data_IF_828680566896
#
_entry.id   IF_828680566896
#
_cell.length_a   1.000
_cell.length_b   1.000
_cell.length_c   1.000
_cell.angle_alpha   90.00
_cell.angle_beta   90.00
_cell.angle_gamma   90.00
#
_symmetry.space_group_name_H-M   'P 1'
#
loop_
_entity.id
_entity.type
_entity.pdbx_description
1 polymer ?
#
# COMPACT_ATOMS: atom_id res chain seq x y z
N UNK A 1 -12.50 -16.82 -7.26
CA UNK A 1 -11.73 -14.84 -7.04
C UNK A 1 -9.98 -15.29 -7.48
N UNK A 2 -9.35 -14.34 -7.93
CA UNK A 2 -8.33 -14.26 -8.02
C UNK A 2 -8.08 -13.78 -6.54
N UNK A 3 -6.35 -14.08 -6.17
CA UNK A 3 -5.75 -13.67 -4.90
C UNK A 3 -5.47 -12.29 -5.05
N UNK A 4 -6.12 -11.39 -3.82
CA UNK A 4 -5.32 -10.37 -3.95
C UNK A 4 -4.44 -9.74 -3.10
N UNK A 5 -3.14 -9.40 -3.86
CA UNK A 5 -2.31 -8.88 -2.83
C UNK A 5 -2.18 -7.39 -2.53
N UNK A 6 -2.06 -7.31 -1.08
CA UNK A 6 -2.35 -6.22 -0.34
C UNK A 6 -1.26 -5.37 0.20
N UNK A 7 -0.75 -4.08 0.34
CA UNK A 7 0.13 -3.85 1.09
C UNK A 7 -0.50 -2.50 2.03
N UNK A 8 0.29 -2.18 3.00
CA UNK A 8 -0.34 -0.92 3.77
C UNK A 8 1.11 -0.24 4.47
N UNK A 9 1.34 0.53 3.85
CA UNK A 9 2.05 1.50 3.78
C UNK A 9 2.14 2.62 4.78
N UNK A 10 2.89 3.28 5.17
CA UNK A 10 2.82 4.53 6.16
C UNK A 10 4.18 5.31 5.71
N UNK A 11 3.84 6.64 5.18
CA UNK A 11 4.88 7.84 5.08
C UNK A 11 4.32 9.27 5.69
N UNK A 12 5.17 10.02 5.42
CA UNK A 12 5.09 11.46 6.08
C UNK A 12 4.68 12.03 4.37
N UNK A 13 4.82 11.51 3.11
CA UNK A 13 4.88 11.81 1.84
C UNK A 13 3.55 11.15 1.42
N UNK A 14 2.89 12.10 0.68
CA UNK A 14 1.78 11.32 0.07
C UNK A 14 2.41 10.63 -1.18
N UNK A 15 3.40 11.80 -1.95
CA UNK A 15 3.99 10.57 -3.30
C UNK A 15 4.74 9.58 -3.26
N UNK A 16 5.02 8.65 -1.61
CA UNK A 16 4.77 7.50 -1.83
C UNK A 16 4.49 6.61 -2.85
N UNK A 17 2.72 6.81 -2.95
CA UNK A 17 1.68 5.84 -3.42
C UNK A 17 2.61 5.77 -5.18
N UNK A 18 2.84 6.72 -5.56
CA UNK A 18 3.75 6.83 -7.01
C UNK A 18 4.99 5.30 -7.28
N UNK A 19 5.55 5.50 -5.93
CA UNK A 19 6.39 4.48 -6.09
C UNK A 19 5.76 2.82 -6.27
N UNK A 20 4.53 2.81 -5.30
CA UNK A 20 3.70 1.85 -5.43
C UNK A 20 2.80 1.34 -6.80
N UNK A 21 2.51 2.37 -7.18
CA UNK A 21 2.26 2.20 -9.29
C UNK A 21 3.58 1.54 -9.82
N UNK A 22 4.59 2.90 -9.65
CA UNK A 22 6.05 1.61 -10.42
C UNK A 22 6.48 0.04 -10.24
N UNK A 23 5.66 -0.13 -8.85
CA UNK A 23 6.31 -1.71 -8.83
C UNK A 23 5.74 -2.02 -9.19
N UNK A 24 4.03 -1.93 -9.14
CA UNK A 24 2.70 -2.83 -9.68
C UNK A 24 3.20 -2.70 -11.36
N UNK A 25 3.32 -1.76 -11.77
CA UNK A 25 3.53 -1.86 -13.08
C UNK A 25 4.76 -2.56 -13.97
N UNK A 26 5.72 -2.30 -13.07
CA UNK A 26 7.47 -3.13 -13.02
C UNK A 26 7.25 -4.43 -13.04
N UNK A 27 6.04 -5.42 -11.63
CA UNK A 27 5.31 -6.25 -11.80
C UNK A 27 5.06 -7.04 -12.67
N UNK A 28 4.21 -6.42 -13.43
CA UNK A 28 2.96 -6.40 -14.27
C UNK A 28 3.97 -6.43 -15.48
N UNK A 29 4.53 -5.78 -16.21
CA UNK A 29 5.69 -5.80 -16.82
C UNK A 29 4.82 -5.21 -18.07
N UNK A 30 3.66 -4.49 -18.06
CA UNK A 30 2.83 -3.66 -18.77
C UNK A 30 2.12 -2.54 -18.26
N UNK A 31 1.80 -1.03 -19.13
CA UNK A 31 1.52 -0.19 -18.85
C UNK A 31 0.08 -0.30 -18.55
N UNK A 32 -0.79 0.27 -17.44
CA UNK A 32 -1.75 0.52 -16.47
C UNK A 32 -2.61 1.45 -17.44
N UNK A 33 -3.77 1.96 -17.64
CA UNK A 33 -4.33 2.55 -18.02
C UNK A 33 -5.56 3.10 -16.37
N UNK A 34 -5.36 4.29 -16.20
CA UNK A 34 -5.77 5.03 -15.60
C UNK A 34 -7.61 4.60 -15.44
N UNK A 35 -7.96 4.05 -15.08
CA UNK A 35 -9.47 3.89 -14.75
C UNK A 35 -10.50 4.91 -14.47
N UNK A 36 -10.02 5.04 -12.77
CA UNK A 36 -11.29 5.84 -12.13
C UNK A 36 -9.88 7.05 -11.02
N UNK A 37 -10.40 7.82 -10.81
CA UNK A 37 -9.91 8.69 -9.57
C UNK A 37 -10.89 8.87 -8.65
N UNK A 38 -10.71 8.74 -7.85
CA UNK A 38 -11.79 8.58 -6.61
C UNK A 38 -11.59 9.12 -5.10
N UNK A 39 -12.50 9.96 -4.85
CA UNK A 39 -12.35 10.48 -3.34
C UNK A 39 -13.45 10.13 -2.45
N UNK A 40 -13.66 9.31 -1.55
CA UNK A 40 -15.17 9.16 -0.35
C UNK A 40 -14.19 9.24 0.71
N UNK A 41 -14.99 9.49 1.51
CA UNK A 41 -15.26 9.93 3.05
C UNK A 41 -14.94 8.85 3.89
N UNK A 42 -15.17 7.63 3.87
CA UNK A 42 -14.78 6.56 4.40
C UNK A 42 -14.70 4.95 3.63
N UNK A 43 -14.02 4.14 4.14
CA UNK A 43 -13.76 2.63 3.50
C UNK A 43 -15.20 1.96 3.74
N UNK A 44 -16.42 2.93 3.66
CA UNK A 44 -17.67 2.24 3.38
C UNK A 44 -18.11 2.59 2.13
N UNK A 45 -17.08 3.55 1.42
CA UNK A 45 -17.49 4.60 0.01
C UNK A 45 -18.80 5.33 0.22
N UNK A 46 -18.65 5.85 1.42
CA UNK A 46 -19.70 6.75 1.18
C UNK A 46 -19.18 8.18 0.63
N UNK A 47 -19.91 8.31 0.23
CA UNK A 47 -19.93 10.01 -0.89
C UNK A 47 -18.86 10.08 -2.00
N UNK A 48 -18.92 8.85 -2.59
CA UNK A 48 -17.49 8.68 -3.85
C UNK A 48 -17.97 10.00 -4.97
N UNK A 49 -17.17 10.59 -5.26
CA UNK A 49 -16.63 11.09 -6.24
C UNK A 49 -15.84 11.51 -7.06
N UNK A 50 -16.21 11.06 -8.71
CA UNK A 50 -14.71 10.77 -9.27
C UNK A 50 -13.74 12.30 -9.83
N UNK A 51 -12.57 12.81 -9.74
CA UNK A 51 -12.22 13.38 -9.86
C UNK A 51 -11.14 13.49 -10.67
N UNK A 52 -11.01 14.63 -11.60
CA UNK A 52 -9.44 14.61 -12.83
C UNK A 52 -8.31 14.14 -12.72
N UNK A 53 -7.69 14.74 -11.29
CA UNK A 53 -6.66 14.41 -10.75
C UNK A 53 -6.26 14.23 -9.54
N UNK A 54 -4.68 13.81 -9.32
CA UNK A 54 -4.39 13.79 -8.07
C UNK A 54 -3.97 15.56 -7.38
N UNK A 55 -3.87 16.03 -7.51
CA UNK A 55 -3.69 17.16 -7.64
C UNK A 55 -5.03 17.94 -6.94
N UNK A 56 -6.24 17.69 -7.73
CA UNK A 56 -7.33 18.34 -6.63
C UNK A 56 -7.81 17.48 -5.74
N UNK A 57 -7.25 16.27 -5.47
CA UNK A 57 -7.34 16.09 -4.03
C UNK A 57 -6.76 16.74 -2.95
N UNK A 58 -4.88 16.63 -3.46
CA UNK A 58 -4.20 17.58 -2.38
C UNK A 58 -4.98 18.83 -2.10
N UNK A 59 -5.78 19.88 -2.99
CA UNK A 59 -6.38 21.08 -3.10
C UNK A 59 -7.55 21.12 -2.47
N UNK A 60 -8.06 20.33 -2.16
CA UNK A 60 -10.24 20.04 -1.73
C UNK A 60 -10.30 19.17 -1.05
N UNK A 61 -9.74 17.96 -0.61
CA UNK A 61 -10.07 16.57 -0.11
C UNK A 61 -9.15 15.73 0.40
N UNK A 62 -8.17 16.81 1.22
CA UNK A 62 -6.76 16.11 1.78
C UNK A 62 -7.15 15.53 3.12
N UNK A 63 -8.48 15.19 3.80
CA UNK A 63 -9.29 14.67 4.54
C UNK A 63 -10.45 13.29 4.18
N UNK A 64 -10.26 13.20 2.98
CA UNK A 64 -11.41 12.51 2.54
C UNK A 64 -9.74 11.04 1.90
N UNK A 65 -10.50 9.98 1.64
CA UNK A 65 -9.75 8.58 0.82
C UNK A 65 -9.26 9.27 -0.28
N UNK A 66 -8.30 8.73 -1.00
CA UNK A 66 -8.03 9.17 -2.36
C UNK A 66 -8.21 7.85 -3.08
N UNK A 67 -8.62 7.31 -4.06
CA UNK A 67 -8.76 5.74 -4.54
C UNK A 67 -8.28 5.97 -6.26
N UNK A 68 -7.35 5.27 -6.75
CA UNK A 68 -6.56 5.40 -7.40
C UNK A 68 -7.18 3.84 -8.37
N UNK A 69 -7.55 4.09 -9.61
CA UNK A 69 -8.09 2.27 -9.85
C UNK A 69 -7.03 2.17 -11.35
N UNK A 70 -6.54 1.44 -11.86
CA UNK A 70 -5.98 0.93 -13.27
C UNK A 70 -6.27 -0.24 -13.67
N UNK A 71 -6.20 -0.41 -14.66
CA UNK A 71 -6.55 -1.61 -15.63
C UNK A 71 -6.00 -1.88 -16.59
N UNK A 72 -5.79 -3.17 -17.02
CA UNK A 72 -4.83 -3.67 -18.30
C UNK A 72 -5.34 -5.07 -18.88
N UNK A 73 -6.20 -5.20 -19.43
CA UNK A 73 -7.02 -6.28 -20.02
C UNK A 73 -7.83 -6.46 -18.45
N UNK A 74 -7.67 -7.57 -18.13
CA UNK A 74 -8.72 -8.59 -16.99
C UNK A 74 -7.91 -8.13 -15.89
N UNK A 75 -6.35 -7.71 -15.54
CA UNK A 75 -5.85 -7.47 -14.06
C UNK A 75 -6.45 -5.85 -13.98
N UNK A 76 -6.40 -5.88 -12.61
CA UNK A 76 -6.87 -4.33 -11.97
C UNK A 76 -6.25 -4.44 -11.09
N UNK A 77 -5.82 -3.09 -10.75
CA UNK A 77 -4.44 -3.14 -9.72
C UNK A 77 -5.17 -1.55 -9.22
N UNK A 78 -4.50 -1.25 -7.86
CA UNK A 78 -4.80 0.29 -7.37
C UNK A 78 -4.44 0.58 -5.95
N UNK A 79 -4.33 1.80 -5.97
CA UNK A 79 -3.99 2.27 -4.47
C UNK A 79 -4.29 3.51 -3.97
N UNK A 80 -5.12 3.24 -2.63
CA UNK A 80 -5.66 3.59 -1.81
C UNK A 80 -5.07 4.26 -0.47
N UNK A 81 -5.35 5.76 -0.45
CA UNK A 81 -4.36 6.65 0.25
C UNK A 81 -5.40 7.72 1.38
N UNK A 82 -4.82 7.67 2.20
CA UNK A 82 -6.08 7.92 3.56
C UNK A 82 -4.59 8.86 4.43
N UNK A 83 -5.13 10.61 4.88
CA UNK A 83 -4.28 10.81 5.63
C UNK A 83 -4.71 10.82 7.06
N UNK A 84 -3.52 10.55 7.87
CA UNK A 84 -3.92 10.30 9.35
C UNK A 84 -3.09 11.13 9.87
N UNK A 85 -3.11 12.72 10.28
CA UNK A 85 -3.00 13.03 11.00
C UNK A 85 -1.23 13.80 10.34
N UNK A 86 -0.25 13.45 10.57
CA UNK A 86 0.96 14.09 9.84
C UNK A 86 1.52 12.92 8.62
N UNK A 87 0.56 11.59 8.76
CA UNK A 87 1.21 10.63 8.29
C UNK A 87 0.26 10.28 6.49
N UNK A 88 0.69 9.77 5.61
CA UNK A 88 -0.10 9.23 4.54
C UNK A 88 -0.49 7.25 4.87
N UNK A 89 -1.26 7.12 4.99
CA UNK A 89 -1.26 5.58 4.95
C UNK A 89 -1.59 5.03 3.45
N UNK A 90 -1.27 4.35 2.63
CA UNK A 90 -0.84 4.48 1.77
C UNK A 90 -1.21 2.46 1.23
N UNK A 91 -2.22 2.13 0.63
CA UNK A 91 -2.40 0.94 0.75
C UNK A 91 -2.95 0.22 -1.08
N UNK A 92 -2.20 0.13 -1.45
CA UNK A 92 -1.59 -0.62 -2.84
C UNK A 92 -2.35 -2.15 -2.49
N UNK A 93 -3.01 -2.24 -3.82
CA UNK A 93 -3.47 -4.04 -4.19
C UNK A 93 -2.92 -4.31 -5.71
N UNK A 94 -3.33 -5.37 -5.82
CA UNK A 94 -3.31 -6.09 -7.02
C UNK A 94 -3.87 -7.25 -6.83
N UNK A 95 -4.63 -7.52 -7.87
CA UNK A 95 -6.00 -8.78 -8.75
C UNK A 95 -5.41 -8.93 -9.68
N UNK A 96 -4.75 -9.66 -10.15
CA UNK A 96 -4.33 -10.14 -11.59
C UNK A 96 -4.74 -11.28 -11.85
N UNK A 97 -4.84 -11.62 -12.93
CA UNK A 97 -5.95 -12.71 -14.02
C UNK A 97 -5.32 -14.11 -13.46
N UNK A 98 -4.45 -14.29 -13.33
CA UNK A 98 -3.81 -15.39 -13.30
C UNK A 98 -3.25 -15.70 -11.87
N UNK A 99 -2.94 -16.89 -11.91
CA UNK A 99 -2.87 -16.99 -9.98
C UNK A 99 -1.34 -16.72 -10.23
N UNK A 100 -0.54 -16.16 -8.67
CA UNK A 100 0.59 -15.51 -8.34
C UNK A 100 1.67 -16.90 -7.84
N UNK A 101 2.28 -16.87 -8.93
CA UNK A 101 3.47 -18.25 -8.20
C UNK A 101 4.14 -17.48 -6.92
N UNK A 102 4.80 -18.82 -6.05
CA UNK A 102 5.85 -18.52 -5.33
C UNK A 102 7.09 -17.60 -5.53
N UNK A 103 7.51 -17.50 -6.98
CA UNK A 103 8.30 -16.93 -7.18
C UNK A 103 7.66 -15.68 -8.16
N UNK A 104 6.83 -15.11 -8.66
CA UNK A 104 6.37 -13.87 -8.67
C UNK A 104 6.48 -13.27 -7.60
N UNK A 105 6.02 -13.44 -6.49
CA UNK A 105 5.11 -13.30 -4.81
C UNK A 105 6.77 -12.54 -4.62
N UNK A 106 8.00 -13.29 -4.56
CA UNK A 106 9.01 -12.98 -3.97
C UNK A 106 9.48 -11.67 -4.83
N UNK A 107 9.51 -11.79 -6.15
CA UNK A 107 10.14 -10.57 -7.06
C UNK A 107 9.08 -9.48 -7.10
N UNK A 108 8.33 -9.55 -6.40
CA UNK A 108 7.23 -8.35 -5.88
C UNK A 108 7.58 -7.74 -5.12
N UNK A 109 7.82 -8.88 -3.55
CA UNK A 109 8.67 -8.35 -2.68
C UNK A 109 10.19 -8.14 -2.49
N UNK A 110 10.69 -8.32 -3.40
CA UNK A 110 12.34 -7.52 -3.85
C UNK A 110 12.45 -6.60 -4.68
N UNK A 111 11.38 -6.17 -5.27
CA UNK A 111 11.13 -4.80 -6.18
C UNK A 111 10.62 -3.80 -4.81
N UNK A 112 9.20 -4.29 -4.27
CA UNK A 112 8.98 -3.57 -3.31
C UNK A 112 10.69 -3.05 -2.04
N UNK A 113 11.05 -3.93 -1.91
CA UNK A 113 12.19 -3.22 -0.63
C UNK A 113 13.16 -2.45 -1.70
N UNK A 114 13.82 -2.94 -2.71
CA UNK A 114 14.32 -1.70 -3.48
C UNK A 114 13.66 -0.50 -4.20
N UNK A 115 12.59 -0.40 -4.26
CA UNK A 115 12.02 1.05 -4.57
C UNK A 115 11.69 1.74 -3.18
N UNK A 116 11.54 1.49 -1.96
CA UNK A 116 10.88 1.67 -0.76
C UNK A 116 12.67 1.79 0.13
N UNK A 117 14.03 1.13 -0.53
CA UNK A 117 15.11 1.58 0.77
C UNK A 117 15.93 2.59 0.98
N UNK A 118 15.15 3.87 -0.08
CA UNK A 118 15.78 5.48 0.25
C UNK A 118 14.45 6.54 0.25
N UNK A 119 13.47 5.95 1.00
CA UNK A 119 12.61 7.12 1.32
C UNK A 119 11.92 6.59 2.40
N UNK A 120 10.95 7.54 2.91
CA UNK A 120 10.00 8.01 4.29
C UNK A 120 9.61 7.21 4.73
N UNK A 121 9.35 5.79 4.18
CA UNK A 121 8.17 4.54 4.61
C UNK A 121 8.82 4.22 6.20
N UNK A 122 8.23 4.72 7.34
CA UNK A 122 7.98 4.13 8.26
C UNK A 122 7.81 2.71 8.76
N UNK A 123 7.20 2.19 8.06
CA UNK A 123 6.88 0.82 7.96
C UNK A 123 5.85 0.78 6.71
N UNK A 124 6.06 -0.61 6.31
CA UNK A 124 5.37 -1.83 4.81
C UNK A 124 4.84 -2.92 5.57
N UNK A 125 3.76 -2.99 5.27
CA UNK A 125 2.99 -4.92 5.62
C UNK A 125 3.26 -4.87 4.35
N UNK A 126 3.24 -6.24 3.89
CA UNK A 126 2.85 -7.08 2.55
C UNK A 126 2.32 -8.55 2.83
N UNK A 127 0.95 -8.79 2.32
CA UNK A 127 0.65 -9.87 2.14
C UNK A 127 -0.40 -10.47 1.42
N UNK A 128 -1.26 -11.15 1.85
CA UNK A 128 -2.25 -11.68 0.77
C UNK A 128 -3.65 -11.27 1.69
N UNK A 129 -4.91 -10.18 1.50
CA UNK A 129 -6.18 -10.13 1.99
C UNK A 129 -5.60 -9.71 3.41
N UNK A 130 -4.05 -8.75 3.68
CA UNK A 130 -4.15 -8.33 4.65
C UNK A 130 -5.35 -7.51 5.25
N UNK A 131 -4.99 -7.46 6.75
CA UNK A 131 -6.14 -6.51 7.46
C UNK A 131 -5.14 -5.53 8.88
N UNK A 132 -4.57 -4.41 8.40
CA UNK A 132 -3.90 -3.50 9.18
C UNK A 132 -4.68 -2.28 9.50
N UNK A 133 -4.78 -1.69 11.14
CA UNK A 133 -5.00 -0.51 11.18
C UNK A 133 -3.76 0.35 11.54
N UNK A 134 -3.25 1.10 10.71
CA UNK A 134 -1.79 2.16 10.46
C UNK A 134 -2.27 3.06 11.85
N UNK A 135 -3.41 3.67 11.91
CA UNK A 135 -4.06 4.49 12.94
C UNK A 135 -3.74 3.96 14.01
N UNK A 136 -3.74 2.77 14.47
CA UNK A 136 -3.31 2.47 16.22
C UNK A 136 -2.16 2.85 16.86
N UNK A 137 -1.68 3.24 16.14
CA UNK A 137 0.09 3.41 16.05
C UNK A 137 0.74 2.10 16.19
N UNK A 138 1.91 1.80 16.59
CA UNK A 138 3.07 0.68 16.19
C UNK A 138 2.84 -0.03 16.63
N UNK A 139 2.64 -0.50 17.96
CA UNK A 139 2.67 -1.54 19.00
C UNK A 139 1.22 -2.38 18.64
N UNK A 140 0.29 -1.54 18.67
CA UNK A 140 -0.97 -2.49 18.41
C UNK A 140 -1.40 -2.45 16.96
N UNK A 141 -0.60 -2.13 15.81
CA UNK A 141 -1.22 -1.92 14.70
C UNK A 141 -0.63 -3.17 14.26
N UNK A 142 1.00 -3.93 14.68
CA UNK A 142 1.62 -5.00 14.74
C UNK A 142 0.76 -6.31 15.39
N UNK A 143 0.36 -6.10 16.74
CA UNK A 143 -0.74 -6.89 17.45
C UNK A 143 -1.71 -7.52 16.42
N UNK A 144 -2.54 -6.23 16.13
CA UNK A 144 -3.82 -6.23 15.23
C UNK A 144 -3.83 -7.31 14.28
N UNK A 145 -2.70 -6.75 13.32
CA UNK A 145 -2.46 -7.50 12.09
C UNK A 145 -2.64 -8.59 11.50
N UNK A 146 -3.54 -8.85 10.35
CA UNK A 146 -3.44 -10.34 9.73
C UNK A 146 -3.35 -10.67 7.89
N UNK A 147 -2.64 -12.11 8.19
CA UNK A 147 -2.41 -12.38 7.29
C UNK A 147 -0.94 -11.46 6.23
N UNK A 148 -0.39 -10.72 7.29
CA UNK A 148 0.85 -9.67 6.80
C UNK A 148 2.12 -10.97 7.14
N UNK A 149 2.77 -11.48 5.60
CA UNK A 149 3.75 -12.06 5.26
C UNK A 149 5.09 -11.61 5.15
N UNK A 150 5.06 -10.10 5.44
CA UNK A 150 6.36 -9.34 5.73
C UNK A 150 6.22 -8.28 5.93
N UNK A 151 6.98 -7.51 7.26
CA UNK A 151 7.21 -6.54 7.34
C UNK A 151 8.74 -5.69 6.80
N UNK A 152 8.68 -4.24 6.42
CA UNK A 152 9.39 -3.83 5.80
C UNK A 152 9.48 -2.36 7.03
N UNK A 153 10.52 -2.12 8.06
CA UNK A 153 10.04 -1.25 9.11
C UNK A 153 11.74 -0.20 8.76
N UNK A 154 11.45 0.82 9.24
CA UNK A 154 12.41 1.98 9.01
C UNK A 154 13.76 1.14 10.49
N UNK A 155 14.74 1.44 10.04
CA UNK A 155 15.84 0.78 11.25
C UNK A 155 15.75 1.94 12.49
N UNK A 156 15.32 2.80 12.13
CA UNK A 156 15.65 4.19 13.21
C UNK A 156 14.03 3.32 14.62
N UNK A 157 12.86 2.78 13.80
CA UNK A 157 11.90 2.44 14.31
C UNK A 157 11.85 1.17 15.25
N UNK A 158 13.38 0.60 15.00
CA UNK A 158 12.86 -1.02 15.10
C UNK A 158 13.25 -1.10 16.87
N UNK A 159 12.50 -2.00 17.30
CA UNK A 159 12.53 -2.35 18.62
C UNK A 159 12.87 -4.00 19.16
N UNK A 160 13.47 -4.26 20.29
CA UNK A 160 13.35 -5.81 21.16
C UNK A 160 11.91 -5.83 20.74
N UNK A 161 10.61 -5.02 21.42
CA UNK A 161 9.80 -5.53 22.09
C UNK A 161 8.76 -5.85 20.63
N UNK A 162 9.63 -5.45 19.14
CA UNK A 162 8.75 -5.96 17.86
C UNK A 162 9.14 -7.47 17.39
N UNK A 163 10.39 -7.70 18.06
CA UNK A 163 10.60 -9.45 17.81
C UNK A 163 10.20 -9.87 18.28
N UNK A 164 9.22 -9.81 19.35
CA UNK A 164 8.30 -10.73 19.64
C UNK A 164 6.35 -10.92 18.75
N UNK A 165 6.40 -9.77 17.85
CA UNK A 165 5.40 -9.41 17.38
C UNK A 165 5.85 -9.84 16.27
N UNK A 166 7.04 -9.84 15.08
CA UNK A 166 6.70 -9.70 14.20
C UNK A 166 7.88 -11.28 13.64
N UNK A 167 7.32 -11.99 13.08
CA UNK A 167 7.87 -13.56 12.53
C UNK A 167 8.74 -13.05 11.54
N UNK A 168 8.30 -11.95 10.73
CA UNK A 168 9.00 -11.78 9.12
C UNK A 168 9.88 -10.50 8.69
N UNK A 169 10.57 -9.92 8.86
CA UNK A 169 11.01 -8.41 8.76
C UNK A 169 12.33 -8.53 7.75
N UNK A 170 12.13 -6.97 7.49
CA UNK A 170 13.52 -6.12 6.75
C UNK A 170 13.36 -4.99 7.50
N UNK A 171 15.00 -4.66 7.40
CA UNK A 171 15.18 -3.54 7.94
C UNK A 171 15.58 -2.30 6.91
N UNK A 172 14.72 -1.08 6.29
CA UNK A 172 15.13 -0.09 5.80
C UNK A 172 15.93 0.67 5.99
N UNK A 173 17.37 0.59 5.91
CA UNK A 173 18.84 1.53 5.84
C UNK A 173 18.69 2.36 6.00
#
# INVERSE_FOLDING_TARGET
MAEVIEFCAVSSKLEIYIKFIRVIENFVGESFKINSIQVMDDWNYTNVLDIESVEVYKDLYDNKILTLTMENGNNHVGVDVEKIGEFYIVEPWLNVCNEITNEDYKRLIGNVVNELKHDEVEFCAIGKEIVVKAELGIPDMLKNAHNVDLWLIKSTLWTKEYEKMVKCKYLLI
#
